data_IF_422891850677
#
_entry.id   IF_422891850677
#
_cell.length_a   1.000
_cell.length_b   1.000
_cell.length_c   1.000
_cell.angle_alpha   90.00
_cell.angle_beta   90.00
_cell.angle_gamma   90.00
#
_symmetry.space_group_name_H-M   'P 1'
#
loop_
_entity.id
_entity.type
_entity.pdbx_description
1 polymer ?
#
# COMPACT_ATOMS: atom_id res chain seq x y z
N UNK A 1 -6.20 7.48 72.16
CA UNK A 1 -7.33 6.75 71.90
C UNK A 1 -8.24 7.84 71.37
N UNK A 2 -8.36 7.50 70.17
CA UNK A 2 -9.90 8.15 69.65
C UNK A 2 -9.74 7.89 67.80
N UNK A 3 -10.58 7.13 67.31
CA UNK A 3 -10.94 6.67 66.33
C UNK A 3 -11.08 7.69 65.33
N UNK A 4 -10.75 7.95 64.07
CA UNK A 4 -11.72 8.19 62.70
C UNK A 4 -11.24 8.35 61.82
N UNK A 5 -11.54 6.99 61.13
CA UNK A 5 -12.50 7.47 59.93
C UNK A 5 -11.58 6.98 58.56
N UNK A 6 -11.47 5.66 57.60
CA UNK A 6 -11.49 5.21 56.37
C UNK A 6 -12.29 6.02 55.81
N UNK A 7 -11.45 6.88 55.27
CA UNK A 7 -12.46 7.32 53.47
C UNK A 7 -11.04 7.16 52.33
N UNK A 8 -11.91 6.46 51.64
CA UNK A 8 -11.16 5.57 50.16
C UNK A 8 -11.35 6.74 49.38
N UNK A 9 -10.56 7.15 48.45
CA UNK A 9 -10.93 7.78 46.97
C UNK A 9 -10.25 7.02 45.88
N UNK A 10 -11.04 5.47 45.86
CA UNK A 10 -10.55 4.61 44.48
C UNK A 10 -10.80 5.65 43.25
N UNK A 11 -9.68 6.95 43.00
CA UNK A 11 -9.91 7.60 41.56
C UNK A 11 -9.80 6.47 40.47
N UNK A 12 -11.49 6.24 39.98
CA UNK A 12 -11.36 6.11 38.48
C UNK A 12 -10.80 6.94 37.40
N UNK A 13 -9.86 6.68 37.04
CA UNK A 13 -9.44 7.52 35.40
C UNK A 13 -10.34 6.81 34.88
N UNK A 14 -10.86 7.23 34.59
CA UNK A 14 -11.88 7.27 32.91
C UNK A 14 -10.67 7.65 31.85
N UNK A 15 -10.39 6.49 31.53
CA UNK A 15 -9.20 6.70 29.81
C UNK A 15 -10.86 6.80 28.88
N UNK A 16 -10.82 8.18 28.39
CA UNK A 16 -11.43 8.42 27.35
C UNK A 16 -10.78 8.20 26.09
N UNK A 17 -11.51 7.32 25.65
CA UNK A 17 -10.70 6.47 24.42
C UNK A 17 -11.40 7.58 23.08
N UNK A 18 -10.37 8.64 22.71
CA UNK A 18 -10.87 9.17 21.76
C UNK A 18 -10.56 8.31 20.45
N UNK A 19 -11.38 7.09 20.05
CA UNK A 19 -11.87 6.34 19.06
C UNK A 19 -11.66 7.53 17.45
N UNK A 20 -11.20 8.31 17.54
CA UNK A 20 -10.14 8.93 16.27
C UNK A 20 -10.19 7.62 15.13
N UNK A 21 -11.49 7.29 13.91
CA UNK A 21 -11.33 6.71 13.29
C UNK A 21 -10.40 6.93 12.41
N UNK A 22 -9.15 7.14 12.59
CA UNK A 22 -8.05 7.70 11.68
C UNK A 22 -7.75 6.34 10.93
N UNK A 23 -8.22 6.89 9.48
CA UNK A 23 -7.69 5.65 8.35
C UNK A 23 -5.81 5.72 8.50
N UNK A 24 -5.74 4.99 9.29
CA UNK A 24 -3.86 4.46 9.53
C UNK A 24 -3.71 4.06 8.56
N UNK A 25 -3.11 4.38 7.66
CA UNK A 25 -2.60 3.48 6.49
C UNK A 25 -1.45 2.68 6.91
N UNK A 26 -1.71 1.33 6.23
CA UNK A 26 -0.88 -0.01 6.90
C UNK A 26 0.81 0.48 6.30
N UNK A 27 1.34 1.40 5.87
CA UNK A 27 2.64 1.90 5.72
C UNK A 27 2.97 2.89 4.76
N UNK A 28 3.86 3.56 4.84
CA UNK A 28 4.24 5.18 4.29
C UNK A 28 4.71 4.51 3.16
N UNK A 29 5.38 5.81 2.20
CA UNK A 29 5.79 5.67 1.00
C UNK A 29 7.49 5.25 1.07
N UNK A 30 7.86 6.00 2.84
CA UNK A 30 9.28 5.62 3.17
C UNK A 30 9.51 4.40 3.27
N UNK A 31 8.44 3.68 3.89
CA UNK A 31 8.88 2.16 4.04
C UNK A 31 8.51 1.46 2.73
N UNK A 32 7.71 1.84 2.06
CA UNK A 32 7.78 0.93 0.55
C UNK A 32 9.15 1.20 -0.18
N UNK A 33 9.74 2.46 -0.65
CA UNK A 33 11.23 2.58 -0.47
C UNK A 33 12.14 1.71 0.15
N UNK A 34 11.87 1.09 1.26
CA UNK A 34 12.78 0.73 1.83
C UNK A 34 12.53 -0.90 1.78
N UNK A 35 11.44 -1.63 1.25
CA UNK A 35 11.01 -2.68 1.17
C UNK A 35 11.07 -3.51 -0.87
N UNK A 36 11.85 -4.41 -0.85
CA UNK A 36 12.03 -5.04 -2.06
C UNK A 36 11.42 -5.67 -2.71
N UNK A 37 11.37 -5.49 -3.85
CA UNK A 37 9.97 -5.47 -4.80
C UNK A 37 8.78 -4.70 -4.40
N UNK A 38 8.88 -3.67 -4.18
CA UNK A 38 8.18 -2.94 -4.15
C UNK A 38 8.32 -1.91 -5.26
N UNK A 39 6.56 -1.34 -5.59
CA UNK A 39 6.70 -0.38 -6.34
C UNK A 39 6.07 0.97 -6.32
N UNK A 40 6.63 1.86 -6.74
CA UNK A 40 6.30 3.66 -6.51
C UNK A 40 6.28 4.51 -7.82
N UNK A 41 4.70 4.76 -7.50
CA UNK A 41 4.54 5.77 -8.71
C UNK A 41 4.87 7.46 -8.29
N UNK A 42 5.44 8.03 -9.62
CA UNK A 42 5.80 9.04 -9.52
C UNK A 42 5.77 10.03 -10.60
N UNK A 43 6.17 10.79 -10.51
CA UNK A 43 5.74 12.64 -11.42
C UNK A 43 4.56 12.79 -11.19
N UNK A 44 3.37 13.08 -12.21
CA UNK A 44 1.65 13.07 -11.76
C UNK A 44 1.23 12.35 -11.75
N UNK A 45 0.17 12.19 -11.24
CA UNK A 45 -1.17 10.75 -11.09
C UNK A 45 -1.04 10.52 -12.45
N UNK A 46 -1.27 11.71 -13.56
CA UNK A 46 -1.68 10.96 -14.77
C UNK A 46 -0.89 10.58 -16.16
N UNK A 47 0.59 10.80 -15.44
CA UNK A 47 1.81 10.14 -16.28
C UNK A 47 1.58 8.89 -15.81
N UNK A 48 1.32 8.56 -14.85
CA UNK A 48 1.57 6.50 -14.47
C UNK A 48 3.35 6.34 -15.00
N UNK A 49 3.73 6.96 -14.46
CA UNK A 49 5.36 6.44 -14.47
C UNK A 49 5.87 5.90 -12.96
N UNK A 50 6.43 5.21 -12.84
CA UNK A 50 6.59 4.19 -11.98
C UNK A 50 8.22 3.98 -12.16
N UNK A 51 8.35 3.62 -10.56
CA UNK A 51 9.89 3.01 -9.73
C UNK A 51 9.47 1.65 -9.50
N UNK A 52 10.65 0.96 -9.26
CA UNK A 52 10.60 -0.36 -8.60
C UNK A 52 11.76 -0.58 -7.42
N UNK A 53 11.69 -0.72 -6.66
CA UNK A 53 12.73 -0.91 -5.90
C UNK A 53 13.26 -2.87 -5.69
N UNK A 54 14.32 -2.78 -6.47
CA UNK A 54 15.00 -4.30 -7.17
C UNK A 54 14.98 -4.89 -5.61
N UNK A 55 15.90 -6.18 -5.80
CA UNK A 55 15.92 -7.36 -4.52
C UNK A 55 16.83 -6.85 -3.76
N UNK A 56 18.01 -5.87 -3.82
CA UNK A 56 19.01 -5.42 -3.58
C UNK A 56 18.75 -3.77 -2.51
N UNK A 57 17.17 -3.59 -2.64
CA UNK A 57 16.97 -2.44 -2.17
C UNK A 57 17.21 -1.00 -2.55
N UNK A 58 17.17 -1.04 -3.88
CA UNK A 58 17.74 0.38 -4.42
C UNK A 58 16.52 0.15 -5.61
N UNK A 59 15.68 1.83 -5.62
CA UNK A 59 15.24 2.27 -6.69
C UNK A 59 15.42 2.33 -8.15
N UNK A 60 14.77 1.37 -9.20
CA UNK A 60 14.84 1.53 -10.22
C UNK A 60 14.12 2.12 -11.24
N UNK A 61 14.19 3.16 -12.42
CA UNK A 61 13.24 3.56 -13.38
C UNK A 61 12.50 2.08 -13.84
N UNK A 62 11.02 2.04 -14.46
CA UNK A 62 10.59 1.88 -15.35
C UNK A 62 10.36 2.77 -16.57
N UNK A 63 10.21 2.29 -18.05
CA UNK A 63 9.76 3.28 -19.04
C UNK A 63 8.59 3.44 -18.63
N UNK A 64 7.27 4.57 -19.08
CA UNK A 64 6.04 5.17 -18.95
C UNK A 64 5.32 3.86 -19.50
N UNK A 65 4.48 3.71 -18.34
CA UNK A 65 2.94 2.76 -18.52
C UNK A 65 2.50 2.39 -20.25
N UNK A 66 2.37 2.07 -20.33
CA UNK A 66 1.63 1.55 -22.18
C UNK A 66 0.14 0.97 -21.25
N UNK A 67 -0.83 1.62 -22.03
CA UNK A 67 -2.17 1.37 -22.11
C UNK A 67 -2.36 0.22 -22.77
N UNK A 68 -2.63 -0.95 -22.62
CA UNK A 68 -2.82 -2.30 -23.27
C UNK A 68 -4.53 -2.28 -23.53
N UNK A 69 -5.35 -2.02 -23.27
CA UNK A 69 -6.47 -2.15 -23.52
C UNK A 69 -7.49 -0.96 -22.97
N UNK A 70 -8.07 0.22 -23.77
CA UNK A 70 -8.52 1.13 -23.13
C UNK A 70 -9.62 0.01 -22.39
N UNK A 71 -10.59 -0.83 -22.91
CA UNK A 71 -11.67 -1.35 -22.47
C UNK A 71 -11.31 -2.23 -21.19
N UNK A 72 -10.11 -2.64 -20.79
CA UNK A 72 -9.42 -3.38 -19.56
C UNK A 72 -9.02 -2.71 -18.57
N UNK A 73 -8.91 -1.46 -18.70
CA UNK A 73 -7.51 -0.51 -18.01
C UNK A 73 -6.55 -1.64 -17.43
N UNK A 74 -6.04 -2.11 -18.40
CA UNK A 74 -5.02 -2.77 -18.38
C UNK A 74 -3.42 -1.90 -19.01
N UNK A 75 -2.60 -1.75 -17.88
CA UNK A 75 -1.36 -1.26 -17.98
C UNK A 75 -0.07 -1.70 -17.78
N UNK A 76 1.25 -1.75 -18.76
CA UNK A 76 2.03 -2.41 -18.81
C UNK A 76 2.98 -1.32 -18.63
N UNK A 77 4.24 -1.36 -17.87
CA UNK A 77 5.84 -0.78 -17.99
C UNK A 77 6.89 -2.10 -17.47
N UNK A 78 8.10 -1.56 -18.18
CA UNK A 78 9.24 -2.27 -18.43
C UNK A 78 10.91 -1.46 -17.83
N UNK A 79 10.84 -2.35 -17.38
CA UNK A 79 12.67 -2.00 -16.40
C UNK A 79 13.49 -1.54 -17.60
N UNK A 80 14.05 -0.49 -18.60
CA UNK A 80 14.88 -0.48 -19.39
C UNK A 80 15.60 -1.20 -20.27
N UNK A 81 16.48 -2.50 -19.38
CA UNK A 81 16.24 -3.68 -19.54
C UNK A 81 15.93 -4.96 -19.76
N UNK A 82 14.44 -4.56 -19.56
CA UNK A 82 13.30 -5.73 -20.23
C UNK A 82 12.89 -6.82 -19.56
N UNK A 83 13.64 -6.65 -18.00
CA UNK A 83 13.81 -7.58 -17.39
C UNK A 83 12.44 -7.63 -16.12
N UNK A 84 12.15 -6.23 -15.77
CA UNK A 84 11.41 -6.17 -15.00
C UNK A 84 10.36 -5.96 -15.64
N UNK A 85 9.18 -6.27 -14.95
CA UNK A 85 7.62 -5.49 -15.34
C UNK A 85 6.84 -5.21 -14.25
N UNK A 86 5.92 -4.30 -14.75
CA UNK A 86 4.66 -3.87 -13.79
C UNK A 86 3.78 -4.04 -14.78
N UNK A 87 2.93 -4.37 -14.25
CA UNK A 87 1.07 -4.71 -14.63
C UNK A 87 0.20 -4.21 -13.92
N UNK A 88 -1.27 -3.48 -14.14
CA UNK A 88 -2.00 -3.51 -13.02
C UNK A 88 -3.08 -3.01 -14.04
N UNK A 89 -4.61 -3.42 -13.43
CA UNK A 89 -5.54 -2.23 -14.05
C UNK A 89 -5.57 -1.03 -12.89
N UNK A 90 -6.42 0.12 -13.51
CA UNK A 90 -6.01 1.52 -13.26
C UNK A 90 -7.50 1.95 -13.78
N UNK A 91 -8.44 1.78 -12.48
CA UNK A 91 -10.44 2.23 -13.07
C UNK A 91 -10.47 2.99 -12.07
N UNK A 92 -11.37 3.89 -12.54
CA UNK A 92 -12.42 5.05 -11.67
C UNK A 92 -12.69 4.38 -10.24
N UNK A 93 -12.18 3.05 -9.91
CA UNK A 93 -12.62 2.39 -8.60
C UNK A 93 -11.30 2.42 -7.68
N UNK A 94 -10.29 2.85 -8.78
CA UNK A 94 -8.70 2.25 -8.19
C UNK A 94 -7.81 1.45 -8.75
N UNK A 95 -6.67 1.40 -8.01
CA UNK A 95 -5.69 0.34 -9.00
C UNK A 95 -6.08 -1.03 -8.25
N UNK A 96 -6.03 -2.31 -8.98
CA UNK A 96 -6.15 -3.47 -8.31
C UNK A 96 -5.02 -4.54 -9.39
N UNK A 97 -4.74 -5.61 -8.82
CA UNK A 97 -4.10 -6.69 -10.30
C UNK A 97 -2.42 -6.08 -10.21
N UNK A 98 -2.34 -5.70 -9.27
CA UNK A 98 -0.66 -4.67 -9.00
C UNK A 98 0.19 -6.07 -9.24
N UNK A 99 0.96 -6.43 -10.34
CA UNK A 99 1.90 -7.24 -10.10
C UNK A 99 3.36 -7.27 -11.13
N UNK A 100 4.03 -7.16 -9.97
CA UNK A 100 5.67 -6.92 -10.43
C UNK A 100 6.38 -8.24 -10.67
N UNK A 101 6.83 -8.39 -12.44
CA UNK A 101 7.17 -9.24 -12.53
C UNK A 101 8.82 -9.52 -12.48
N UNK A 102 9.44 -10.35 -11.71
CA UNK A 102 10.89 -10.18 -11.60
C UNK A 102 11.51 -11.45 -12.13
N UNK A 103 12.71 -11.72 -13.11
CA UNK A 103 13.25 -12.73 -13.24
C UNK A 103 12.44 -14.15 -13.40
N UNK A 104 11.05 -13.82 -14.21
CA UNK A 104 9.90 -14.71 -14.00
C UNK A 104 9.09 -15.15 -12.93
N UNK A 105 9.56 -14.37 -12.02
CA UNK A 105 8.68 -14.79 -10.93
C UNK A 105 7.30 -13.61 -10.93
N UNK A 106 6.10 -13.62 -9.98
CA UNK A 106 5.14 -13.01 -10.58
C UNK A 106 5.17 -12.69 -8.88
N UNK A 107 5.24 -11.09 -8.79
CA UNK A 107 5.17 -10.83 -7.01
C UNK A 107 3.94 -9.88 -7.16
N UNK A 108 2.79 -10.34 -6.57
CA UNK A 108 1.44 -9.66 -6.40
C UNK A 108 1.74 -8.37 -5.60
N UNK A 109 1.40 -7.40 -5.39
CA UNK A 109 1.80 -6.31 -4.39
C UNK A 109 0.44 -5.75 -3.97
N UNK A 110 0.48 -5.37 -2.82
CA UNK A 110 -0.71 -4.09 -2.42
C UNK A 110 -0.25 -2.94 -2.16
N UNK A 111 -1.19 -2.01 -2.73
CA UNK A 111 -0.96 -0.35 -3.04
C UNK A 111 -2.00 0.26 -1.93
N UNK A 112 -1.21 1.44 -1.82
CA UNK A 112 -2.00 2.31 -1.01
C UNK A 112 -2.10 4.26 -1.46
N UNK A 113 -2.62 4.44 -1.52
CA UNK A 113 -2.81 5.99 -1.95
C UNK A 113 -1.65 7.32 -1.66
N UNK A 114 -1.22 7.81 -1.43
CA UNK A 114 -0.78 9.19 -0.68
C UNK A 114 -1.59 10.06 -0.44
N UNK A 115 -2.27 10.58 0.66
CA UNK A 115 -3.90 11.43 0.84
C UNK A 115 -3.35 13.17 0.56
N UNK A 116 -2.13 13.33 0.92
CA UNK A 116 -1.77 14.86 0.04
C UNK A 116 -2.55 15.41 -0.77
N UNK A 117 -3.25 16.54 -0.04
CA UNK A 117 -4.04 17.15 -1.05
C UNK A 117 -3.29 17.38 -2.22
N UNK A 118 -3.27 17.03 -3.47
CA UNK A 118 -2.59 17.51 -5.24
C UNK A 118 -1.42 16.50 -5.28
N UNK A 119 -1.21 15.12 -4.09
CA UNK A 119 -0.35 14.30 -5.16
C UNK A 119 -1.19 13.03 -4.11
N UNK A 120 -1.96 12.37 -5.08
CA UNK A 120 -2.55 11.39 -5.07
C UNK A 120 -1.98 10.07 -5.43
N UNK A 121 -0.42 10.37 -5.37
CA UNK A 121 0.65 9.27 -5.93
C UNK A 121 0.37 7.90 -5.13
N UNK A 122 0.17 6.59 -6.16
CA UNK A 122 0.42 5.34 -5.02
C UNK A 122 1.80 5.06 -4.74
N UNK A 123 1.55 3.84 -3.99
CA UNK A 123 3.01 3.01 -3.51
C UNK A 123 2.48 1.52 -2.93
N UNK A 124 2.90 0.73 -3.16
CA UNK A 124 2.75 -0.77 -3.56
C UNK A 124 4.15 -1.61 -2.66
N UNK A 125 4.03 -2.40 -1.83
CA UNK A 125 4.87 -3.58 -1.00
C UNK A 125 4.22 -5.15 -1.62
N UNK A 126 5.22 -5.79 -1.29
CA UNK A 126 4.64 -7.00 -1.84
C UNK A 126 3.39 -7.61 -0.84
N UNK A 127 2.07 -8.11 -0.81
CA UNK A 127 1.47 -8.16 -0.77
C UNK A 127 1.53 -9.22 0.82
N UNK A 128 2.94 -10.32 0.30
CA UNK A 128 2.84 -10.97 1.84
C UNK A 128 3.67 -10.10 2.83
N UNK A 129 4.03 -8.81 2.27
CA UNK A 129 4.61 -8.05 3.92
C UNK A 129 4.01 -7.75 4.93
N UNK A 130 4.58 -7.83 6.30
CA UNK A 130 3.78 -7.97 7.37
C UNK A 130 3.06 -6.61 7.44
N UNK A 131 3.39 -5.51 7.32
CA UNK A 131 2.32 -4.57 6.81
C UNK A 131 1.24 -4.63 6.58
N UNK A 132 0.70 -5.37 5.33
CA UNK A 132 0.09 -5.52 4.42
C UNK A 132 -0.95 -5.80 5.81
N UNK A 133 -2.35 -5.42 5.30
CA UNK A 133 -3.58 -5.84 6.50
C UNK A 133 -4.10 -6.98 5.85
N UNK A 134 -4.82 -8.21 6.61
CA UNK A 134 -5.62 -9.23 6.21
C UNK A 134 -6.20 -9.06 5.55
N UNK A 135 -6.21 -9.44 4.00
CA UNK A 135 -7.23 -8.93 3.49
C UNK A 135 -8.79 -10.04 3.70
N UNK A 136 -9.74 -9.21 3.42
CA UNK A 136 -11.07 -10.30 3.73
C UNK A 136 -10.73 -11.81 2.85
N UNK A 137 -10.89 -12.25 2.99
CA UNK A 137 -11.03 -13.46 2.44
C UNK A 137 -12.70 -13.83 2.13
N UNK A 138 -12.88 -13.84 0.86
CA UNK A 138 -14.34 -14.07 -0.30
C UNK A 138 -14.69 -15.07 0.53
N UNK A 139 -15.91 -14.36 1.27
CA UNK A 139 -16.61 -15.05 1.23
C UNK A 139 -17.07 -15.96 0.63
N UNK A 140 -16.98 -17.76 0.47
CA UNK A 140 -17.57 -18.73 -0.13
C UNK A 140 -18.78 -18.71 -0.11
N UNK A 141 -19.52 -17.90 -0.81
CA UNK A 141 -20.90 -18.24 -1.44
C UNK A 141 -21.49 -19.45 -1.51
N UNK A 142 -21.69 -20.14 -0.63
CA UNK A 142 -22.28 -22.06 -0.98
C UNK A 142 -23.04 -21.66 -1.73
N UNK A 143 -23.52 -21.44 -2.99
CA UNK A 143 -24.84 -22.18 -4.15
C UNK A 143 -24.54 -23.12 -4.34
#
# INVERSE_FOLDING_TARGET
>A
MRRGTKIGFALLALLTLTAAGCYERPFTRDYARSVPNSAIQVGELTDRTWEYVDADGVSRELKPCEDLSPWNVAYSCTSPDGKVGLTFNDSKYGIDDVILHVGGEKVPLYCVVNPTWGDSLRFCIPASDPAVPPQPVPRRDKS
#
